data_IF_283459133973
#
_entry.id   IF_283459133973
#
_cell.length_a   1.000
_cell.length_b   1.000
_cell.length_c   1.000
_cell.angle_alpha   90.00
_cell.angle_beta   90.00
_cell.angle_gamma   90.00
#
_symmetry.space_group_name_H-M   'P 1'
#
loop_
_entity.id
_entity.type
_entity.pdbx_description
1 polymer ?
#
# COMPACT_ATOMS: atom_id res chain seq x y z
N UNK A 1 -1.13 -14.05 -45.12
CA UNK A 1 -2.12 -14.41 -43.98
C UNK A 1 -1.41 -15.09 -42.50
N UNK A 2 -0.82 -15.82 -43.03
CA UNK A 2 0.35 -16.46 -41.60
C UNK A 2 0.85 -15.51 -40.69
N UNK A 3 1.46 -14.37 -41.01
CA UNK A 3 2.39 -13.96 -40.10
C UNK A 3 1.28 -12.11 -39.52
N UNK A 4 -0.34 -12.62 -39.67
CA UNK A 4 -1.37 -11.85 -39.42
C UNK A 4 -2.11 -12.67 -37.93
N UNK A 5 -1.59 -13.76 -38.47
CA UNK A 5 -2.48 -14.70 -36.95
C UNK A 5 -1.19 -14.75 -35.89
N UNK A 6 0.04 -14.63 -36.21
CA UNK A 6 1.56 -14.06 -35.30
C UNK A 6 0.99 -12.62 -34.64
N UNK A 7 0.74 -11.61 -35.26
CA UNK A 7 0.27 -10.43 -34.66
C UNK A 7 -0.57 -10.17 -33.86
N UNK A 8 -1.64 -11.32 -33.69
CA UNK A 8 -2.77 -11.20 -32.68
C UNK A 8 -2.39 -11.48 -31.71
N UNK A 9 -1.73 -13.23 -31.73
CA UNK A 9 -1.51 -13.56 -30.65
C UNK A 9 -0.65 -12.80 -29.65
N UNK A 10 0.41 -11.66 -29.87
CA UNK A 10 1.37 -11.16 -29.38
C UNK A 10 0.83 -9.93 -28.76
N UNK A 11 -0.56 -9.44 -29.41
CA UNK A 11 -1.03 -8.20 -28.59
C UNK A 11 -1.91 -8.84 -27.34
N UNK A 12 -2.06 -9.98 -27.57
CA UNK A 12 -2.53 -10.61 -26.39
C UNK A 12 -2.52 -10.83 -25.34
N UNK A 13 -1.05 -10.97 -25.00
CA UNK A 13 -0.14 -11.01 -24.13
C UNK A 13 0.01 -9.83 -23.21
N UNK A 14 -0.79 -8.64 -23.17
CA UNK A 14 -0.06 -7.32 -22.48
C UNK A 14 -0.72 -6.36 -22.16
N UNK A 15 -2.26 -7.29 -21.51
CA UNK A 15 -2.65 -6.71 -20.13
C UNK A 15 -3.16 -7.76 -19.22
N UNK A 16 -3.08 -8.09 -18.07
CA UNK A 16 -3.69 -8.58 -17.35
C UNK A 16 -2.78 -7.33 -16.34
N UNK A 17 -3.14 -6.15 -15.85
CA UNK A 17 -2.37 -5.70 -14.65
C UNK A 17 -3.43 -6.03 -13.10
N UNK A 18 -2.79 -7.10 -12.72
CA UNK A 18 -3.64 -7.02 -11.65
C UNK A 18 -3.44 -6.54 -10.49
N UNK A 19 -4.85 -5.88 -9.55
CA UNK A 19 -4.42 -5.37 -8.84
C UNK A 19 -4.14 -6.18 -7.89
N UNK A 20 -3.21 -5.95 -6.81
CA UNK A 20 -2.89 -6.05 -5.63
C UNK A 20 -3.93 -7.10 -4.71
N UNK A 21 -3.71 -7.95 -4.04
CA UNK A 21 -4.80 -8.90 -3.55
C UNK A 21 -4.86 -8.33 -1.89
N UNK A 22 -3.59 -7.85 -1.50
CA UNK A 22 -3.23 -7.47 -0.06
C UNK A 22 -2.25 -5.89 -0.46
N UNK A 23 -2.70 -5.53 1.07
CA UNK A 23 -1.42 -4.59 1.06
C UNK A 23 -0.30 -4.96 1.90
N UNK A 24 0.60 -4.67 1.55
CA UNK A 24 2.21 -5.66 2.16
C UNK A 24 2.81 -3.97 2.19
N UNK A 25 4.19 -3.55 2.79
CA UNK A 25 5.11 -3.20 3.14
C UNK A 25 5.63 -3.52 4.56
N UNK A 26 6.44 -2.37 5.28
CA UNK A 26 7.12 -2.40 5.84
C UNK A 26 7.31 -0.96 7.23
N UNK A 27 6.73 -1.42 7.99
CA UNK A 27 6.44 0.16 8.79
C UNK A 27 7.35 0.20 10.02
N UNK A 28 8.11 1.65 9.84
CA UNK A 28 9.13 1.72 10.97
C UNK A 28 8.84 3.14 11.65
N UNK A 29 9.51 3.38 12.91
CA UNK A 29 9.02 4.91 13.39
C UNK A 29 10.82 5.40 13.93
N UNK A 30 11.12 6.49 13.39
CA UNK A 30 12.90 6.67 13.51
C UNK A 30 14.02 5.47 12.85
N UNK A 31 13.48 5.25 11.59
CA UNK A 31 14.00 3.74 11.20
C UNK A 31 14.30 2.76 11.58
N UNK A 32 13.89 2.54 12.94
CA UNK A 32 13.65 1.43 14.48
C UNK A 32 12.44 0.43 13.29
N UNK A 33 12.11 -0.90 12.91
CA UNK A 33 11.45 -1.33 12.75
C UNK A 33 9.97 -1.54 13.59
N UNK A 34 8.86 -1.37 13.00
CA UNK A 34 7.67 -1.24 14.03
C UNK A 34 6.95 -2.88 14.16
N UNK A 35 7.33 -3.45 15.57
CA UNK A 35 7.04 -5.08 15.72
C UNK A 35 6.02 -4.77 16.18
N UNK A 36 4.79 -6.07 16.12
CA UNK A 36 3.51 -6.76 16.89
C UNK A 36 2.74 -5.03 16.56
N UNK A 37 2.76 -4.24 16.11
CA UNK A 37 1.68 -3.22 15.32
C UNK A 37 0.36 -3.93 14.48
N UNK A 38 -0.62 -3.44 14.93
CA UNK A 38 -2.06 -3.65 14.86
C UNK A 38 -2.15 -2.95 13.43
N UNK A 39 -2.34 -3.44 12.06
CA UNK A 39 -3.15 -2.79 10.92
C UNK A 39 -4.08 -3.17 10.65
N UNK A 40 -4.77 -2.55 10.43
CA UNK A 40 -5.88 -2.31 10.32
C UNK A 40 -6.67 -1.50 8.70
N UNK A 41 -7.33 -2.18 7.87
CA UNK A 41 -7.88 -1.44 6.67
C UNK A 41 -9.03 -0.82 7.49
N UNK A 42 -9.35 0.51 7.34
CA UNK A 42 -10.32 1.03 7.94
C UNK A 42 -11.71 0.92 6.96
N UNK A 43 -13.02 0.98 7.50
CA UNK A 43 -14.21 0.41 7.23
C UNK A 43 -14.53 -1.16 7.07
N UNK A 44 -13.17 -2.10 7.67
CA UNK A 44 -13.31 -3.64 7.51
C UNK A 44 -12.98 -4.31 9.02
N UNK A 45 -13.13 -5.37 9.29
CA UNK A 45 -12.56 -6.04 10.18
C UNK A 45 -11.62 -6.86 9.58
N UNK A 46 -10.74 -6.91 8.67
CA UNK A 46 -9.51 -7.00 8.13
C UNK A 46 -8.19 -6.47 9.11
N UNK A 47 -7.17 -7.22 9.71
CA UNK A 47 -6.34 -6.61 10.31
C UNK A 47 -5.18 -7.86 10.02
N UNK A 48 -3.99 -7.57 10.52
CA UNK A 48 -2.57 -7.77 10.51
C UNK A 48 -1.99 -7.59 11.31
N UNK A 49 -1.05 -8.26 11.97
CA UNK A 49 0.50 -6.99 12.53
C UNK A 49 1.73 -7.26 11.74
N UNK A 50 2.35 -6.69 12.38
CA UNK A 50 3.84 -6.30 11.62
C UNK A 50 4.96 -7.40 12.16
N UNK A 51 5.44 -8.37 11.70
CA UNK A 51 6.63 -8.84 11.96
C UNK A 51 7.58 -8.02 12.73
N UNK A 52 8.83 -8.72 13.34
CA UNK A 52 10.13 -8.20 13.96
C UNK A 52 10.73 -7.85 13.12
N UNK A 53 10.60 -7.28 11.92
CA UNK A 53 11.10 -6.09 10.86
C UNK A 53 10.28 -5.66 10.40
N UNK A 54 9.10 -5.71 10.81
CA UNK A 54 8.36 -4.46 10.84
C UNK A 54 7.03 -4.88 9.33
N UNK A 55 7.42 -6.19 8.81
CA UNK A 55 6.93 -6.45 7.70
C UNK A 55 5.51 -6.64 7.84
N UNK A 56 3.92 -5.90 7.20
CA UNK A 56 2.83 -6.65 7.32
C UNK A 56 2.63 -7.17 6.01
N UNK A 57 1.28 -8.40 6.24
CA UNK A 57 0.49 -8.24 4.43
C UNK A 57 -0.68 -8.63 5.45
N UNK A 58 -1.68 -7.83 4.54
CA UNK A 58 -3.24 -7.59 4.68
C UNK A 58 -4.07 -7.65 3.84
N UNK A 59 -4.95 -9.14 4.20
CA UNK A 59 -5.57 -8.95 2.75
C UNK A 59 -6.80 -8.20 2.45
N UNK A 60 -7.25 -7.67 1.57
CA UNK A 60 -7.98 -6.69 1.41
C UNK A 60 -9.49 -7.05 1.48
N UNK A 61 -10.63 -6.16 1.96
CA UNK A 61 -11.95 -6.77 2.30
C UNK A 61 -12.54 -6.81 0.59
N UNK A 62 -12.04 -5.16 0.22
CA UNK A 62 -12.58 -5.40 -1.38
C UNK A 62 -11.43 -4.79 -2.55
N UNK A 63 -10.92 -5.31 -3.41
CA UNK A 63 -10.11 -5.09 -4.43
C UNK A 63 -10.26 -3.92 -5.26
N UNK A 64 -11.79 -3.51 -5.13
CA UNK A 64 -11.93 -2.37 -5.86
C UNK A 64 -11.62 -0.93 -5.42
N UNK A 65 -11.85 -0.92 -4.01
CA UNK A 65 -11.95 0.28 -3.13
C UNK A 65 -10.12 0.24 -2.41
N UNK A 66 -9.40 1.35 -2.90
CA UNK A 66 -8.49 1.94 -1.97
C UNK A 66 -8.84 2.75 -0.39
N UNK A 67 -8.75 1.28 0.82
CA UNK A 67 -9.47 1.96 2.01
C UNK A 67 -7.92 2.37 2.77
N UNK A 68 -7.93 4.04 3.93
CA UNK A 68 -7.06 3.80 4.83
C UNK A 68 -6.77 3.27 5.60
N UNK A 69 -5.58 3.01 5.64
CA UNK A 69 -4.57 2.24 7.08
C UNK A 69 -4.56 2.68 8.05
N UNK A 70 -5.10 2.14 9.31
CA UNK A 70 -4.81 2.33 10.77
C UNK A 70 -3.68 1.73 11.31
N UNK A 71 -2.87 2.00 12.06
CA UNK A 71 -2.14 1.58 12.70
C UNK A 71 -2.08 1.85 14.10
N UNK A 72 -1.90 0.33 15.22
CA UNK A 72 -2.36 0.84 16.47
C UNK A 72 -0.79 0.36 17.14
N UNK A 73 -0.48 0.83 17.94
CA UNK A 73 1.11 1.07 18.68
C UNK A 73 0.86 1.10 19.75
N UNK A 74 0.48 -0.31 21.10
CA UNK A 74 0.07 0.44 22.43
C UNK A 74 -1.21 1.53 22.36
N UNK A 75 -1.00 2.76 22.77
CA UNK A 75 -1.86 3.62 22.82
C UNK A 75 -1.92 4.81 21.93
N UNK A 76 -1.08 4.17 20.65
CA UNK A 76 -0.58 5.34 19.69
C UNK A 76 -1.88 4.49 18.52
N UNK A 77 -2.28 6.17 17.68
CA UNK A 77 -3.50 5.47 16.22
C UNK A 77 -2.99 5.96 15.23
N UNK A 78 -2.24 5.95 14.40
CA UNK A 78 -2.09 6.48 13.03
C UNK A 78 -3.39 6.06 11.83
N UNK A 79 -3.62 7.02 11.45
CA UNK A 79 -4.47 6.66 10.02
C UNK A 79 -3.65 7.21 8.47
N UNK A 80 -3.28 6.86 8.02
CA UNK A 80 -2.69 6.44 6.82
C UNK A 80 -3.45 6.57 5.28
N UNK A 81 -3.45 7.57 4.68
CA UNK A 81 -4.05 7.69 3.26
C UNK A 81 -2.97 7.50 2.01
N UNK A 82 -3.54 5.95 1.83
CA UNK A 82 -2.23 5.34 0.67
C UNK A 82 -2.34 6.32 -0.69
N UNK A 83 -3.10 7.09 -1.20
CA UNK A 83 -3.02 7.81 -2.53
C UNK A 83 -2.32 8.53 -2.38
N UNK A 84 -1.05 8.61 -3.42
CA UNK A 84 0.58 9.28 -3.55
C UNK A 84 0.68 10.09 -4.80
N UNK A 85 0.58 11.33 -4.55
CA UNK A 85 0.63 11.96 -6.09
C UNK A 85 1.87 11.90 -6.40
N UNK A 86 1.70 11.80 -8.13
CA UNK A 86 2.53 11.08 -8.88
C UNK A 86 3.19 12.36 -9.75
N UNK A 87 4.33 12.79 -9.77
CA UNK A 87 5.07 14.14 -10.45
C UNK A 87 4.37 13.72 -12.15
N UNK A 88 4.33 14.56 -13.25
CA UNK A 88 4.05 14.63 -14.49
C UNK A 88 4.31 13.13 -15.34
N UNK A 89 2.55 12.68 -15.49
CA UNK A 89 2.37 11.64 -15.51
C UNK A 89 0.92 11.04 -15.53
N UNK A 90 0.32 11.64 -14.43
CA UNK A 90 -1.02 11.50 -14.25
C UNK A 90 -1.59 9.77 -13.73
N UNK A 91 -0.64 9.24 -13.68
CA UNK A 91 -1.09 8.06 -12.49
C UNK A 91 -1.11 8.21 -11.33
N UNK A 92 -1.62 7.31 -10.08
CA UNK A 92 -2.14 7.25 -9.36
C UNK A 92 -1.45 6.12 -8.07
N UNK A 93 -0.52 6.48 -7.43
CA UNK A 93 -0.06 5.54 -7.11
C UNK A 93 0.02 5.57 -5.31
N UNK A 94 -0.29 3.87 -5.17
CA UNK A 94 -1.10 3.84 -3.92
C UNK A 94 0.33 3.15 -3.07
N UNK A 95 0.25 3.68 -1.69
CA UNK A 95 1.18 3.05 -0.79
C UNK A 95 0.92 1.46 -0.30
N UNK A 96 1.59 0.51 -0.16
CA UNK A 96 1.53 -0.92 -0.01
C UNK A 96 0.95 -1.76 -0.92
N UNK A 97 0.41 -1.30 -2.17
CA UNK A 97 -0.28 -1.58 -3.13
C UNK A 97 0.59 -2.01 -5.04
N UNK A 98 1.66 -1.05 -4.73
CA UNK A 98 2.28 -1.23 -5.15
C UNK A 98 3.70 -2.42 -5.56
N UNK A 99 3.82 -2.88 -7.04
CA UNK A 99 4.34 -4.40 -7.10
C UNK A 99 5.71 -3.93 -6.29
N UNK A 100 6.49 -2.85 -5.87
CA UNK A 100 7.48 -2.76 -5.58
C UNK A 100 6.76 -2.81 -3.44
N UNK A 101 7.74 -3.31 -2.72
CA UNK A 101 7.55 -3.72 -1.13
C UNK A 101 7.66 -2.18 -0.68
N UNK A 102 6.87 -1.36 0.07
CA UNK A 102 7.07 -0.02 0.13
C UNK A 102 7.14 -0.28 1.33
N UNK A 103 7.91 1.05 2.02
CA UNK A 103 8.17 1.07 3.40
C UNK A 103 7.95 2.70 4.07
N UNK A 104 6.93 2.72 5.03
CA UNK A 104 6.75 3.36 5.87
C UNK A 104 7.09 4.06 6.98
N UNK A 105 7.62 5.40 6.98
CA UNK A 105 8.11 5.84 8.22
C UNK A 105 7.10 6.67 8.91
N UNK A 106 6.62 6.29 10.57
CA UNK A 106 5.49 6.67 10.97
C UNK A 106 5.84 8.46 11.51
N UNK A 107 7.13 8.39 11.78
CA UNK A 107 7.34 9.70 12.71
C UNK A 107 7.27 10.99 11.39
N UNK A 108 8.19 10.50 10.26
CA UNK A 108 8.06 11.75 8.67
C UNK A 108 6.61 11.59 8.83
N UNK A 109 5.67 10.51 8.37
CA UNK A 109 3.99 10.68 8.10
C UNK A 109 3.45 12.01 9.31
N UNK A 110 3.84 11.70 10.92
CA UNK A 110 3.40 12.71 11.58
C UNK A 110 3.89 14.33 11.59
N UNK A 111 4.89 14.15 10.90
CA UNK A 111 5.99 15.48 10.92
C UNK A 111 4.87 16.58 9.30
N UNK A 112 4.74 15.58 8.64
CA UNK A 112 3.91 16.55 7.73
C UNK A 112 2.54 16.60 8.12
N UNK A 113 1.96 15.95 8.87
CA UNK A 113 0.23 15.96 9.20
C UNK A 113 0.53 17.07 9.67
N UNK A 114 1.39 17.41 10.66
CA UNK A 114 1.28 18.82 11.52
C UNK A 114 1.46 19.82 10.35
N UNK A 115 2.58 20.20 9.94
CA UNK A 115 2.49 20.96 9.21
C UNK A 115 1.52 21.43 8.16
N UNK A 116 0.73 20.58 7.38
CA UNK A 116 -0.87 20.67 6.91
C UNK A 116 -1.63 21.25 7.55
N UNK A 117 -1.66 21.29 8.89
CA UNK A 117 -2.65 21.77 9.81
C UNK A 117 -2.68 23.08 10.46
N UNK A 118 -1.15 23.72 10.13
CA UNK A 118 -1.31 25.50 10.26
C UNK A 118 -1.89 25.80 9.29
#
# INVERSE_FOLDING_TARGET
MKYFIYLIVFIAMNSCHSIKDDYSGYIYIDKVPLANAKVIEANSKNYSFTDKKGYFNLKRANKEFVSKIIIQEGKNTDTIYLAQKEGAGGKMNFLFLSEKLDTLDLNRERMFKKQSSE
#
